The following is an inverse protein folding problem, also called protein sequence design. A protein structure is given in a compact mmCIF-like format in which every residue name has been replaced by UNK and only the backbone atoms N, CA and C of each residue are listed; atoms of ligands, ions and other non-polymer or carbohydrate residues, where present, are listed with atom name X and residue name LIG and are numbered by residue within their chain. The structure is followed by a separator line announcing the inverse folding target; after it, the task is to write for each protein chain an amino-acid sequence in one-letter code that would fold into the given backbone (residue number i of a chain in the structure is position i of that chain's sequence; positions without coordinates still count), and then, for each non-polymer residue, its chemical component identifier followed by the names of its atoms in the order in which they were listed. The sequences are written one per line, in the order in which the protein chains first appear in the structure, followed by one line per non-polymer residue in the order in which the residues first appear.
data_IF_069391555073
#
_entry.id   IF_069391555073
#
_cell.length_a   1.000
_cell.length_b   1.000
_cell.length_c   1.000
_cell.angle_alpha   90.00
_cell.angle_beta   90.00
_cell.angle_gamma   90.00
#
_symmetry.space_group_name_H-M   'P 1'
#
loop_
_entity.id
_entity.type
_entity.pdbx_description
1 polymer ?
#
# COMPACT_ATOMS: atom_id res chain seq x y z
N UNK A 1 -47.36 -2.68 15.75
CA UNK A 1 -45.60 -2.51 16.15
C UNK A 1 -44.78 -3.38 16.70
N UNK A 2 -45.68 -4.80 16.96
CA UNK A 2 -43.93 -5.53 17.92
C UNK A 2 -43.24 -6.53 17.01
N UNK A 3 -43.02 -6.27 15.82
CA UNK A 3 -42.23 -6.71 14.47
C UNK A 3 -41.19 -6.04 14.59
N UNK A 4 -41.16 -4.64 14.58
CA UNK A 4 -40.27 -3.85 14.11
C UNK A 4 -38.87 -3.98 14.88
N UNK A 5 -39.51 -4.07 16.64
CA UNK A 5 -38.22 -3.85 17.70
C UNK A 5 -37.41 -4.84 17.58
N UNK A 6 -37.66 -6.19 17.35
CA UNK A 6 -37.18 -7.53 17.69
C UNK A 6 -36.02 -7.42 16.24
N UNK A 7 -36.07 -6.76 14.87
CA UNK A 7 -35.28 -6.76 13.95
C UNK A 7 -34.57 -5.89 13.80
N UNK A 8 -34.41 -4.78 14.71
CA UNK A 8 -33.88 -3.86 15.67
C UNK A 8 -32.76 -4.62 16.44
N UNK A 9 -32.90 -5.31 17.27
CA UNK A 9 -32.29 -5.74 18.68
C UNK A 9 -31.30 -6.81 18.27
N UNK A 10 -31.85 -7.93 16.83
CA UNK A 10 -30.84 -8.81 16.20
C UNK A 10 -29.91 -8.12 15.22
N UNK A 11 -30.07 -7.16 14.89
CA UNK A 11 -29.40 -6.55 13.99
C UNK A 11 -28.06 -5.84 14.43
N UNK A 12 -28.85 -5.18 15.81
CA UNK A 12 -27.60 -5.02 16.74
C UNK A 12 -26.57 -5.85 17.30
N UNK A 13 -27.17 -6.59 17.42
CA UNK A 13 -26.53 -7.91 18.30
C UNK A 13 -25.48 -8.62 17.23
N UNK A 14 -25.65 -8.53 15.96
CA UNK A 14 -25.25 -9.08 14.93
C UNK A 14 -24.01 -8.46 14.83
N UNK A 15 -24.03 -7.57 14.84
CA UNK A 15 -23.46 -5.89 14.04
C UNK A 15 -22.18 -6.19 15.61
N UNK A 16 -22.44 -6.17 16.57
CA UNK A 16 -21.71 -6.35 18.01
C UNK A 16 -20.68 -7.71 17.88
N UNK A 17 -21.41 -8.73 17.79
CA UNK A 17 -21.05 -10.12 17.61
C UNK A 17 -19.57 -10.08 16.43
N UNK A 18 -19.89 -9.07 15.42
CA UNK A 18 -18.86 -9.58 14.20
C UNK A 18 -17.91 -8.32 14.40
N UNK A 19 -17.77 -7.36 15.41
CA UNK A 19 -16.90 -6.23 15.79
C UNK A 19 -15.85 -7.03 16.75
N UNK A 20 -16.60 -7.79 17.55
CA UNK A 20 -15.98 -9.10 18.94
C UNK A 20 -14.80 -9.68 17.63
N UNK A 21 -15.13 -10.47 16.78
CA UNK A 21 -14.15 -11.25 15.90
C UNK A 21 -13.56 -10.84 15.23
N UNK A 22 -13.18 -9.68 14.94
CA UNK A 22 -12.24 -8.62 14.13
C UNK A 22 -10.65 -8.11 15.27
N UNK A 23 -10.90 -8.55 16.50
CA UNK A 23 -9.65 -8.07 17.70
C UNK A 23 -9.48 -9.07 18.17
N UNK A 24 -9.67 -10.37 18.13
CA UNK A 24 -9.30 -11.68 18.89
C UNK A 24 -8.13 -12.56 18.22
N UNK A 25 -7.17 -12.06 17.31
CA UNK A 25 -6.37 -12.80 16.69
C UNK A 25 -5.52 -13.18 17.85
N UNK A 26 -5.14 -14.40 18.11
CA UNK A 26 -4.37 -14.57 19.38
C UNK A 26 -3.16 -14.34 19.04
N UNK A 27 -2.09 -14.05 20.14
CA UNK A 27 -0.84 -14.08 19.68
C UNK A 27 0.18 -15.09 19.43
N UNK A 28 0.73 -14.70 18.00
CA UNK A 28 1.37 -15.83 17.88
C UNK A 28 2.27 -16.57 19.03
N UNK A 29 2.40 -18.14 18.91
CA UNK A 29 2.94 -18.71 20.05
C UNK A 29 4.28 -19.57 19.67
N UNK A 30 5.45 -19.69 19.93
CA UNK A 30 6.46 -20.41 19.74
C UNK A 30 6.12 -22.24 19.92
N UNK A 31 7.47 -22.69 19.43
CA UNK A 31 7.28 -23.92 20.24
C UNK A 31 7.34 -24.78 21.31
N UNK A 32 7.97 -23.18 22.32
CA UNK A 32 7.98 -23.47 23.80
C UNK A 32 6.45 -23.17 24.52
N UNK A 33 5.83 -22.48 23.72
CA UNK A 33 4.39 -21.97 24.24
C UNK A 33 4.52 -20.41 24.54
N UNK A 34 5.58 -19.95 24.76
CA UNK A 34 5.92 -18.44 24.53
C UNK A 34 5.40 -17.15 23.55
N UNK A 35 4.89 -16.64 24.05
CA UNK A 35 4.22 -15.48 23.24
C UNK A 35 5.15 -14.81 22.20
N UNK A 36 5.47 -14.95 21.28
CA UNK A 36 6.15 -14.24 20.19
C UNK A 36 5.62 -12.51 19.88
N UNK A 37 6.43 -11.44 20.58
CA UNK A 37 6.21 -10.68 20.29
C UNK A 37 7.08 -10.34 18.78
N UNK A 38 6.77 -9.86 17.70
CA UNK A 38 6.93 -9.70 16.36
C UNK A 38 7.64 -8.80 16.58
N UNK A 39 9.37 -9.00 16.50
CA UNK A 39 10.45 -8.21 16.50
C UNK A 39 10.49 -7.37 16.05
N UNK A 40 10.33 -5.85 16.43
CA UNK A 40 10.51 -4.83 15.58
C UNK A 40 11.62 -5.02 14.72
N UNK A 41 11.19 -5.06 13.12
CA UNK A 41 12.16 -5.25 12.24
C UNK A 41 12.74 -3.75 11.73
N UNK A 42 13.81 -3.48 11.28
CA UNK A 42 14.25 -2.37 11.21
C UNK A 42 13.76 -1.68 9.51
N UNK A 43 13.13 -0.77 9.89
CA UNK A 43 12.53 -0.17 8.84
C UNK A 43 12.99 1.32 8.82
N UNK A 44 12.71 1.53 7.29
CA UNK A 44 13.18 3.25 6.67
C UNK A 44 11.76 3.54 6.95
N UNK A 45 11.28 5.18 6.87
CA UNK A 45 10.33 5.55 7.04
C UNK A 45 10.64 7.00 5.75
N UNK A 46 10.42 7.16 4.39
CA UNK A 46 10.48 7.85 3.84
C UNK A 46 9.26 9.26 3.70
N UNK A 47 9.00 9.83 3.84
CA UNK A 47 8.04 10.72 4.53
C UNK A 47 7.82 11.22 2.98
N UNK A 48 6.45 11.54 2.64
CA UNK A 48 6.34 13.14 0.98
C UNK A 48 6.76 13.98 0.80
N UNK A 49 7.37 14.26 1.79
CA UNK A 49 8.93 15.78 1.32
C UNK A 49 10.40 15.01 0.91
N UNK A 50 10.65 13.98 2.02
CA UNK A 50 11.43 13.05 1.27
C UNK A 50 11.46 12.01 -0.43
N UNK A 51 10.16 12.29 -0.50
CA UNK A 51 9.71 11.57 -1.96
C UNK A 51 9.93 12.53 -3.15
N UNK A 52 9.61 13.44 -2.76
CA UNK A 52 9.24 14.62 -3.47
C UNK A 52 7.42 14.82 -3.79
N UNK A 53 6.61 14.25 -3.17
CA UNK A 53 5.60 13.31 -3.28
C UNK A 53 4.33 14.02 -2.60
N UNK A 54 4.41 15.39 -2.02
CA UNK A 54 3.59 16.12 -0.85
C UNK A 54 2.98 16.97 -1.75
N UNK A 55 1.81 16.22 -2.25
CA UNK A 55 0.75 17.04 -3.08
C UNK A 55 1.06 17.18 -4.27
N UNK A 56 1.70 15.81 -4.95
CA UNK A 56 2.18 15.78 -6.37
C UNK A 56 0.89 16.34 -7.44
N UNK A 57 0.86 16.90 -8.65
CA UNK A 57 -0.22 17.04 -9.36
C UNK A 57 -0.40 15.72 -9.93
N UNK A 58 -1.79 15.46 -9.89
CA UNK A 58 -2.16 14.23 -10.82
C UNK A 58 -2.66 14.82 -12.30
N UNK A 59 -2.44 15.11 -13.12
CA UNK A 59 -2.82 15.74 -14.24
C UNK A 59 -4.36 14.79 -14.78
N UNK A 60 -5.05 15.12 -15.43
CA UNK A 60 -6.06 14.98 -16.39
C UNK A 60 -6.14 13.69 -17.06
N UNK A 61 -6.09 12.56 -17.30
CA UNK A 61 -5.70 11.58 -18.40
C UNK A 61 -4.23 11.64 -18.46
N UNK A 62 -3.11 10.84 -17.47
CA UNK A 62 -1.94 11.67 -17.15
C UNK A 62 -1.33 10.75 -16.48
N UNK A 63 -0.17 10.90 -16.12
CA UNK A 63 1.03 10.28 -15.09
C UNK A 63 1.54 11.89 -14.57
N UNK A 64 1.69 11.63 -13.16
CA UNK A 64 2.43 12.26 -12.23
C UNK A 64 4.24 12.36 -12.48
N UNK A 65 4.78 13.28 -12.12
CA UNK A 65 6.60 12.69 -12.10
C UNK A 65 6.77 11.48 -11.30
N UNK A 66 8.21 10.98 -11.54
CA UNK A 66 8.50 9.84 -10.89
C UNK A 66 8.60 10.53 -9.46
N UNK A 67 8.96 9.53 -8.20
CA UNK A 67 9.06 9.80 -6.92
C UNK A 67 10.86 10.36 -6.55
N UNK A 68 10.88 10.52 -6.00
CA UNK A 68 12.84 10.36 -5.42
C UNK A 68 13.12 9.04 -5.58
N UNK A 69 14.11 8.34 -5.95
CA UNK A 69 14.72 7.03 -6.13
C UNK A 69 15.47 6.28 -4.80
N UNK A 70 14.87 5.86 -4.30
CA UNK A 70 14.95 5.05 -3.31
C UNK A 70 15.70 3.87 -3.50
N UNK A 71 16.39 3.65 -2.61
CA UNK A 71 17.32 2.81 -2.46
C UNK A 71 17.11 1.02 -2.00
N UNK A 72 16.69 -0.18 -2.56
CA UNK A 72 15.88 -1.20 -2.29
C UNK A 72 16.59 -2.56 -2.23
N UNK A 73 18.16 -2.16 -2.14
CA UNK A 73 19.35 -3.09 -1.66
C UNK A 73 18.78 -3.64 -0.97
N UNK A 74 18.64 -4.95 -0.47
CA UNK A 74 18.31 -5.75 0.94
C UNK A 74 16.91 -5.56 1.38
N UNK A 75 15.77 -4.96 0.60
CA UNK A 75 14.78 -4.57 1.22
C UNK A 75 14.41 -5.96 1.12
N UNK A 76 13.35 -6.52 2.29
CA UNK A 76 12.93 -8.36 2.26
C UNK A 76 10.94 -7.71 2.13
N UNK A 77 10.78 -6.65 2.51
CA UNK A 77 9.32 -5.84 2.46
C UNK A 77 9.63 -4.32 2.45
N UNK A 78 7.90 -3.88 1.90
CA UNK A 78 7.79 -2.43 1.54
C UNK A 78 6.22 -2.12 1.50
N UNK A 79 5.99 -1.34 2.48
CA UNK A 79 4.87 -0.67 1.95
C UNK A 79 4.47 0.76 1.48
N UNK A 80 3.65 0.80 0.41
CA UNK A 80 3.32 2.37 -0.34
C UNK A 80 2.38 2.90 0.09
N UNK A 81 2.01 3.97 0.98
CA UNK A 81 0.75 4.21 1.23
C UNK A 81 0.63 5.92 0.23
N UNK A 82 -0.58 5.43 -0.82
CA UNK A 82 -0.77 6.49 -1.80
C UNK A 82 -1.93 7.35 -0.96
N UNK A 83 -2.22 8.28 -1.33
CA UNK A 83 -3.57 9.15 -0.98
C UNK A 83 -3.74 10.44 -2.11
N UNK A 84 -4.98 9.77 -2.83
CA UNK A 84 -5.31 10.48 -4.09
C UNK A 84 -6.23 11.20 -4.18
N UNK A 85 -6.66 11.90 -4.78
CA UNK A 85 -8.09 12.96 -4.85
C UNK A 85 -8.61 12.65 -5.59
N UNK A 86 -8.50 11.63 -6.71
CA UNK A 86 -8.82 11.27 -7.77
C UNK A 86 -8.33 9.76 -8.08
N UNK A 87 -9.34 8.53 -9.13
CA UNK A 87 -8.96 7.03 -9.05
C UNK A 87 -7.58 7.21 -9.78
N UNK A 88 -6.43 6.49 -9.36
CA UNK A 88 -5.44 6.25 -9.89
C UNK A 88 -4.75 4.74 -9.91
N UNK A 89 -3.52 4.65 -10.87
CA UNK A 89 -2.85 3.57 -11.17
C UNK A 89 -1.74 3.41 -10.40
N UNK A 90 -1.14 2.77 -9.94
CA UNK A 90 0.21 2.85 -9.07
C UNK A 90 1.50 2.20 -10.12
N UNK A 91 2.63 3.14 -10.77
CA UNK A 91 3.47 2.19 -11.48
C UNK A 91 4.62 2.89 -10.48
N UNK A 92 5.65 1.38 -10.60
CA UNK A 92 6.80 0.91 -10.18
C UNK A 92 7.94 1.65 -11.36
N UNK A 93 9.06 2.12 -11.63
CA UNK A 93 9.94 2.29 -12.00
C UNK A 93 11.28 0.90 -11.20
N UNK A 94 11.82 -0.46 -11.72
CA UNK A 94 12.78 -0.71 -11.00
C UNK A 94 14.10 -0.16 -11.53
N UNK A 95 15.28 -0.10 -11.45
CA UNK A 95 16.69 0.27 -11.94
C UNK A 95 17.41 -0.75 -11.93
N UNK A 96 18.74 -0.12 -13.05
CA UNK A 96 19.68 -1.38 -13.20
C UNK A 96 20.93 -1.08 -11.95
N UNK A 97 21.49 -1.89 -12.17
CA UNK A 97 22.62 -2.00 -10.92
C UNK A 97 23.35 -0.63 -10.96
N UNK A 98 23.62 0.13 -12.16
CA UNK A 98 23.64 1.35 -11.86
C UNK A 98 23.23 2.76 -11.23
N UNK A 99 21.62 2.06 -10.52
CA UNK A 99 21.08 2.85 -10.00
C UNK A 99 20.08 4.47 -10.53
N UNK A 100 20.48 4.07 -12.18
CA UNK A 100 20.14 5.53 -12.63
C UNK A 100 19.28 5.48 -13.60
N UNK A 101 19.79 4.06 -14.85
CA UNK A 101 18.86 3.78 -15.59
C UNK A 101 17.67 2.74 -15.23
N UNK A 102 16.58 3.10 -15.85
CA UNK A 102 15.20 2.27 -15.62
C UNK A 102 15.33 0.84 -16.38
N UNK A 103 15.14 0.24 -15.51
CA UNK A 103 15.63 -1.25 -16.02
C UNK A 103 13.99 -1.70 -16.44
N UNK A 104 13.18 -1.34 -15.72
CA UNK A 104 11.61 -1.53 -16.20
C UNK A 104 10.66 -0.74 -15.26
N UNK A 105 9.15 -0.55 -16.25
CA UNK A 105 8.77 -0.07 -15.95
C UNK A 105 7.27 -0.44 -15.40
N UNK A 106 6.63 -0.66 -14.68
CA UNK A 106 5.73 -1.78 -14.11
C UNK A 106 4.26 -1.36 -13.41
N UNK A 107 2.97 -1.55 -13.92
CA UNK A 107 2.22 -1.54 -13.24
C UNK A 107 1.53 -2.24 -12.55
N UNK A 108 1.75 -1.61 -10.73
CA UNK A 108 1.89 -2.68 -9.58
C UNK A 108 0.20 -2.63 -9.30
N UNK A 109 -0.67 -1.52 -9.34
CA UNK A 109 -1.85 -1.25 -9.16
C UNK A 109 -2.67 -0.62 -9.95
N UNK A 110 -3.67 -1.04 -10.59
CA UNK A 110 -5.25 -0.48 -10.86
C UNK A 110 -6.05 0.32 -10.52
N UNK A 111 -7.07 0.66 -11.12
CA UNK A 111 -8.43 1.39 -10.38
C UNK A 111 -7.85 1.66 -8.77
N UNK A 112 -6.94 2.37 -8.51
CA UNK A 112 -6.70 2.25 -6.66
C UNK A 112 -7.95 3.92 -6.36
N UNK A 113 -8.79 3.07 -6.01
CA UNK A 113 -9.96 4.17 -5.13
C UNK A 113 -9.12 5.86 -4.25
N UNK A 114 -10.16 6.74 -4.91
CA UNK A 114 -9.88 7.80 -3.77
C UNK A 114 -9.10 7.48 -2.09
N UNK A 115 -8.73 8.21 -2.12
CA UNK A 115 -8.40 8.41 0.10
C UNK A 115 -7.00 7.33 -0.06
N UNK A 116 -6.98 7.39 0.88
CA UNK A 116 -5.97 6.53 1.47
C UNK A 116 -5.50 5.37 1.40
N UNK A 117 -4.53 4.96 0.63
CA UNK A 117 -4.49 3.30 0.35
C UNK A 117 -2.95 2.65 0.64
N UNK A 118 -2.99 1.59 0.94
CA UNK A 118 -1.77 0.70 0.83
C UNK A 118 -1.29 0.07 0.03
N UNK A 119 -0.20 -0.30 -0.76
CA UNK A 119 0.35 -1.61 -1.28
C UNK A 119 1.30 -1.91 -0.88
N UNK A 120 1.39 -3.41 -0.93
CA UNK A 120 2.40 -4.14 0.31
C UNK A 120 3.00 -4.86 -0.83
N UNK A 121 4.54 -4.72 -0.83
CA UNK A 121 4.98 -6.13 -1.55
C UNK A 121 5.92 -6.51 -1.02
N UNK A 122 6.44 -7.70 -0.71
CA UNK A 122 7.59 -8.68 0.46
C UNK A 122 8.18 -9.71 -0.83
N UNK A 123 9.16 -9.96 -0.71
CA UNK A 123 9.92 -11.31 -0.76
C UNK A 123 9.29 -12.49 -0.97
N UNK A 124 8.68 -12.99 0.48
CA UNK A 124 7.96 -14.01 0.42
C UNK A 124 6.21 -14.42 0.78
N UNK A 125 6.01 -13.44 0.24
CA UNK A 125 4.59 -12.91 0.01
C UNK A 125 3.88 -12.06 -1.42
N UNK A 126 3.31 -12.64 -2.42
CA UNK A 126 2.23 -11.79 -3.40
C UNK A 126 2.14 -10.81 -2.50
N UNK A 127 2.33 -9.69 -3.97
CA UNK A 127 2.00 -8.06 -3.36
C UNK A 127 -0.03 -8.24 -3.06
N UNK A 128 0.16 -7.05 -1.99
CA UNK A 128 -1.55 -7.29 -1.84
C UNK A 128 -2.06 -5.41 -1.96
N UNK A 129 -2.92 -5.01 -1.26
CA UNK A 129 -3.68 -3.68 -1.48
C UNK A 129 -4.75 -3.77 -0.84
N UNK A 130 -4.79 -2.55 -0.19
CA UNK A 130 -6.33 -2.42 0.40
C UNK A 130 -7.33 -1.71 -0.57
N UNK A 131 -7.26 -1.05 -1.85
CA UNK A 131 -8.10 -0.68 -2.95
C UNK A 131 -7.21 -1.40 -4.72
N UNK A 132 -8.14 -1.24 -5.48
CA UNK A 132 -7.97 -1.67 -6.36
C UNK A 132 -7.77 -2.81 -7.30
N UNK A 133 -7.19 -3.03 -7.65
CA UNK A 133 -6.40 -4.41 -8.57
C UNK A 133 -5.12 -4.87 -8.63
N UNK A 134 -4.26 -5.47 -7.95
CA UNK A 134 -2.76 -5.64 -8.42
C UNK A 134 -2.88 -6.50 -9.92
N UNK A 135 -1.78 -5.53 -10.28
CA UNK A 135 -1.64 -5.98 -12.11
C UNK A 135 -0.28 -7.06 -12.78
N UNK A 136 0.77 -6.72 -11.59
CA UNK A 136 2.04 -7.18 -11.54
C UNK A 136 2.53 -7.27 -10.07
N UNK A 137 3.21 -8.29 -9.97
CA UNK A 137 4.22 -8.63 -8.88
C UNK A 137 5.77 -8.51 -9.02
N UNK A 138 5.88 -7.07 -8.55
CA UNK A 138 7.56 -6.87 -8.36
C UNK A 138 8.11 -7.76 -7.13
N UNK A 139 9.02 -8.27 -7.80
CA UNK A 139 9.93 -9.58 -6.95
C UNK A 139 10.83 -8.49 -6.38
N UNK A 140 11.41 -8.68 -4.82
CA UNK A 140 12.42 -8.46 -4.31
C UNK A 140 13.71 -9.31 -3.69
N UNK A 141 14.86 -9.01 -3.66
CA UNK A 141 15.00 -7.36 -3.70
C UNK A 141 15.35 -6.69 -4.95
N UNK A 142 15.30 -5.72 -5.41
CA UNK A 142 15.99 -4.74 -5.96
C UNK A 142 16.53 -3.80 -6.43
N UNK A 143 17.65 -3.25 -7.00
CA UNK A 143 18.59 -2.13 -6.63
C UNK A 143 17.96 -1.06 -6.40
N UNK A 144 16.95 -0.21 -6.73
CA UNK A 144 16.23 0.75 -6.46
C UNK A 144 14.84 0.66 -7.16
N UNK A 145 13.76 1.58 -6.47
CA UNK A 145 12.51 2.04 -6.84
C UNK A 145 12.24 3.19 -6.97
N UNK A 146 11.61 4.02 -7.88
CA UNK A 146 10.41 4.86 -7.87
C UNK A 146 9.13 4.53 -8.16
N UNK A 147 7.94 5.39 -7.60
CA UNK A 147 6.54 5.38 -7.93
C UNK A 147 6.44 6.72 -8.79
N UNK A 148 4.70 6.59 -9.24
CA UNK A 148 4.40 7.35 -10.02
C UNK A 148 3.00 7.19 -10.46
N UNK A 149 2.12 8.15 -10.18
CA UNK A 149 0.35 7.78 -9.97
C UNK A 149 0.11 8.02 -12.16
N UNK A 150 -0.83 7.21 -12.24
CA UNK A 150 -1.45 7.46 -13.01
C UNK A 150 -2.98 7.81 -13.42
N UNK A 151 -3.88 8.83 -13.54
CA UNK A 151 -5.10 9.25 -13.41
C UNK A 151 -5.34 8.68 -15.17
N UNK A 152 -6.73 7.47 -14.62
CA UNK A 152 -7.79 7.72 -16.00
C UNK A 152 -8.59 8.49 -16.23
N UNK A 153 -9.03 9.48 -15.39
CA UNK A 153 -9.99 10.09 -15.30
C UNK A 153 -9.64 11.81 -15.72
N UNK A 154 -10.91 12.02 -16.65
CA UNK A 154 -10.86 13.50 -17.39
C UNK A 154 -10.19 14.96 -16.15
N UNK A 155 -10.78 14.49 -14.89
CA UNK A 155 -10.42 15.69 -13.86
C UNK A 155 -9.17 15.68 -13.44
N UNK A 156 -8.33 16.52 -12.91
CA UNK A 156 -7.06 16.62 -12.34
C UNK A 156 -7.20 16.38 -10.58
N UNK A 157 -6.20 16.23 -10.13
CA UNK A 157 -6.22 15.89 -8.85
C UNK A 157 -5.15 16.13 -8.15
N UNK A 158 -4.91 15.54 -6.82
CA UNK A 158 -3.39 15.44 -6.04
C UNK A 158 -2.87 14.08 -5.54
N UNK A 159 -1.89 13.40 -5.57
CA UNK A 159 -1.50 12.35 -4.94
C UNK A 159 -0.47 12.93 -3.89
N UNK A 160 -0.79 12.03 -2.52
CA UNK A 160 0.35 12.65 -1.90
C UNK A 160 0.98 10.63 -1.01
N UNK A 161 1.75 10.89 -1.22
CA UNK A 161 2.79 9.36 -1.02
C UNK A 161 4.05 9.49 -0.09
N UNK A 162 3.91 8.24 1.30
CA UNK A 162 4.96 7.73 1.75
C UNK A 162 5.03 6.52 1.89
N UNK A 163 6.59 6.28 2.16
CA UNK A 163 6.65 4.73 1.72
C UNK A 163 7.73 4.36 3.01
N UNK A 164 7.47 2.95 2.84
CA UNK A 164 8.16 2.03 4.16
C UNK A 164 8.69 1.10 4.03
N UNK A 165 10.14 1.09 3.99
CA UNK A 165 10.56 -0.67 3.95
C UNK A 165 11.38 -1.10 4.65
N UNK A 166 11.09 -2.19 4.97
CA UNK A 166 11.46 -3.34 6.19
C UNK A 166 13.17 -4.01 5.40
N UNK A 167 13.63 -4.30 6.41
CA UNK A 167 15.09 -4.77 6.40
C UNK A 167 15.41 -6.55 6.44
#
# INVERSE_FOLDING_TARGET
MNRIICIGLVATAVALFAIAQSTNIPPDIDKSGRTITPRPQPHLIYSPADLAHNAVTLPASGTTSASAVVNMSAVTKSTLFVNCTQIANVQVNTYKEDGVTIDGTYMLVTNLPVGAQQIYIASELAPNTTGGTLSVSVRLPQRAFSFQEVNTTASAGSCTDRFVVGY
#
